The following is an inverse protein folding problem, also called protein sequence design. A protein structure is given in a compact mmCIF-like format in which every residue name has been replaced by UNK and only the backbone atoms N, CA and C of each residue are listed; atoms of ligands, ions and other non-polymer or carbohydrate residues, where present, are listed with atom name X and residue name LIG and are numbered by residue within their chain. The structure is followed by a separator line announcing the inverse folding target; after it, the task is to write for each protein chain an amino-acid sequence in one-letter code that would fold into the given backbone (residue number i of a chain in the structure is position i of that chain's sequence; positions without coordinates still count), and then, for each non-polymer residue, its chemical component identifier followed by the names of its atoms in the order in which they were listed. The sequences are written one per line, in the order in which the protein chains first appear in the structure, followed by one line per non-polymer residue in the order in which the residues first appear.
data_IF_957370988576
#
_entry.id   IF_957370988576
#
_cell.length_a   1.000
_cell.length_b   1.000
_cell.length_c   1.000
_cell.angle_alpha   90.00
_cell.angle_beta   90.00
_cell.angle_gamma   90.00
#
_symmetry.space_group_name_H-M   'P 1'
#
loop_
_entity.id
_entity.type
_entity.pdbx_description
1 polymer ?
#
# COMPACT_ATOMS: atom_id res chain seq x y z
N UNK A 1 -11.03 -5.23 2.93
CA UNK A 1 -9.24 -4.60 3.19
C UNK A 1 -8.74 -4.86 4.48
N UNK A 2 -7.35 -5.23 4.44
CA UNK A 2 -6.89 -5.08 5.44
C UNK A 2 -6.88 -4.21 5.85
N UNK A 3 -6.36 -4.61 7.18
CA UNK A 3 -5.94 -3.58 8.37
C UNK A 3 -4.42 -2.40 7.62
N UNK A 4 -4.78 -1.11 8.35
CA UNK A 4 -3.45 -0.17 7.71
C UNK A 4 -2.38 -0.86 7.64
N UNK A 5 -1.75 -1.80 9.26
CA UNK A 5 -1.16 -2.43 9.05
C UNK A 5 -0.41 -3.37 8.72
N UNK A 6 -1.16 -4.38 7.65
CA UNK A 6 -0.95 -4.65 6.59
C UNK A 6 -0.20 -4.08 5.16
N UNK A 7 -1.27 -2.82 4.97
CA UNK A 7 -0.91 -1.88 3.80
C UNK A 7 0.56 -1.48 3.75
N UNK A 8 0.43 -0.96 5.19
CA UNK A 8 2.24 -0.56 5.30
C UNK A 8 3.08 -1.43 5.42
N UNK A 9 3.06 -2.41 6.36
CA UNK A 9 4.09 -3.33 6.54
C UNK A 9 4.40 -4.41 5.38
N UNK A 10 3.36 -4.49 4.30
CA UNK A 10 3.96 -5.32 2.62
C UNK A 10 4.59 -4.90 2.16
N UNK A 11 4.43 -3.06 1.49
CA UNK A 11 5.77 -2.88 0.88
C UNK A 11 6.86 -2.35 1.55
N UNK A 12 6.88 -2.51 3.24
CA UNK A 12 7.92 -2.53 3.93
C UNK A 12 8.41 -3.52 3.80
N UNK A 13 8.15 -5.00 3.64
CA UNK A 13 8.93 -6.17 4.12
C UNK A 13 9.31 -6.40 2.38
N UNK A 14 8.58 -6.27 1.18
CA UNK A 14 9.46 -6.55 0.01
C UNK A 14 10.71 -5.93 0.00
N UNK A 15 10.33 -4.14 0.21
CA UNK A 15 12.05 -3.56 -0.21
C UNK A 15 12.65 -3.68 0.49
N UNK A 16 12.73 -4.68 2.06
CA UNK A 16 13.85 -5.07 2.57
C UNK A 16 13.97 -6.16 2.20
N UNK A 17 13.33 -7.21 1.79
CA UNK A 17 13.83 -8.61 1.49
C UNK A 17 14.36 -7.62 0.08
N UNK A 18 14.15 -7.14 -1.19
CA UNK A 18 14.64 -6.81 -1.93
C UNK A 18 15.92 -6.66 -1.69
N UNK A 19 16.35 -5.32 -0.56
CA UNK A 19 17.51 -5.21 -0.48
C UNK A 19 18.40 -5.53 -0.29
N UNK A 20 18.32 -7.32 0.16
CA UNK A 20 19.52 -8.09 0.45
C UNK A 20 19.59 -8.89 -0.29
N UNK A 21 18.98 -8.59 -1.45
CA UNK A 21 19.27 -9.25 -2.94
C UNK A 21 20.93 -8.68 -3.63
N UNK A 22 21.67 -9.66 -3.97
CA UNK A 22 22.30 -8.91 -4.48
C UNK A 22 22.43 -7.92 -5.77
N UNK A 23 21.34 -8.00 -6.51
CA UNK A 23 21.18 -6.88 -7.87
C UNK A 23 21.09 -5.66 -7.36
N UNK A 24 20.30 -5.72 -5.64
CA UNK A 24 19.84 -4.68 -5.43
C UNK A 24 20.58 -4.12 -4.13
N UNK A 25 21.20 -4.54 -3.74
CA UNK A 25 22.44 -4.45 -2.72
C UNK A 25 22.96 -3.03 -2.52
N UNK A 26 23.18 -2.15 -1.73
CA UNK A 26 23.21 -0.36 -2.32
C UNK A 26 22.31 0.56 -2.61
N UNK A 27 21.36 0.24 -3.11
CA UNK A 27 20.71 0.60 -4.23
C UNK A 27 19.39 1.00 -3.32
N UNK A 28 18.81 0.33 -2.52
CA UNK A 28 17.65 0.67 -1.71
C UNK A 28 18.39 1.13 -0.33
N UNK A 29 17.57 2.25 0.17
CA UNK A 29 17.80 2.74 1.69
C UNK A 29 17.09 2.62 2.03
N UNK A 30 17.06 2.73 3.71
CA UNK A 30 16.10 2.88 5.04
C UNK A 30 14.99 3.59 4.50
N UNK A 31 15.41 4.80 4.07
CA UNK A 31 14.21 5.81 3.66
C UNK A 31 13.10 5.66 2.64
N UNK A 32 13.97 4.86 1.58
CA UNK A 32 12.79 4.35 0.62
C UNK A 32 11.91 2.87 0.61
N UNK A 33 12.41 2.28 2.01
CA UNK A 33 11.40 1.25 2.46
C UNK A 33 10.85 1.50 3.45
N UNK A 34 11.00 3.41 3.81
CA UNK A 34 9.74 4.00 4.88
C UNK A 34 9.22 4.56 3.87
N UNK A 35 9.21 5.43 2.70
CA UNK A 35 8.26 6.13 1.35
C UNK A 35 7.67 5.15 1.22
N UNK A 36 7.92 3.42 0.88
CA UNK A 36 7.02 2.62 0.50
C UNK A 36 6.00 2.08 1.25
N UNK A 37 6.18 2.54 2.74
CA UNK A 37 5.24 1.91 3.87
C UNK A 37 4.54 3.10 4.06
N UNK A 38 4.75 4.25 3.59
CA UNK A 38 3.98 5.84 4.38
C UNK A 38 2.94 5.68 2.73
N UNK A 39 3.37 5.20 1.45
CA UNK A 39 2.38 5.33 -0.15
C UNK A 39 1.57 4.36 0.55
N UNK A 40 2.60 3.23 0.93
CA UNK A 40 1.02 1.95 0.86
C UNK A 40 -0.14 2.29 1.91
N UNK A 41 -0.45 3.73 2.50
CA UNK A 41 -1.71 3.68 3.25
C UNK A 41 -2.15 5.18 3.01
N UNK A 42 -1.28 5.87 1.72
CA UNK A 42 -2.16 7.02 0.99
C UNK A 42 -3.35 6.81 0.70
N UNK A 43 -3.66 6.02 0.06
CA UNK A 43 -5.22 5.38 -0.38
C UNK A 43 -6.11 5.88 0.72
N UNK A 44 -6.01 5.19 1.72
CA UNK A 44 -6.64 5.25 2.84
C UNK A 44 -6.54 6.46 3.43
N UNK A 45 -5.96 7.91 3.22
CA UNK A 45 -6.28 9.11 3.67
C UNK A 45 -7.70 9.55 3.24
N UNK A 46 -8.23 9.18 2.07
CA UNK A 46 -9.69 9.29 2.09
C UNK A 46 -10.87 9.09 3.32
N UNK A 47 -10.31 8.10 3.71
CA UNK A 47 -11.21 8.00 5.07
C UNK A 47 -11.39 9.21 6.21
N UNK A 48 -10.24 9.93 6.09
CA UNK A 48 -10.53 11.03 6.67
C UNK A 48 -10.32 12.31 6.40
N UNK A 49 -9.99 12.50 5.15
CA UNK A 49 -10.62 13.42 3.86
C UNK A 49 -12.58 12.79 4.21
N UNK A 50 -13.07 12.24 3.79
CA UNK A 50 -14.47 11.65 4.35
C UNK A 50 -15.48 11.87 5.12
N UNK A 51 -14.26 11.87 6.84
CA UNK A 51 -15.24 11.79 7.80
C UNK A 51 -14.98 13.77 7.79
N UNK A 52 -13.51 14.46 7.77
CA UNK A 52 -13.81 15.97 7.70
C UNK A 52 -15.25 16.16 6.71
N UNK A 53 -15.43 15.69 5.41
CA UNK A 53 -16.71 16.43 4.64
C UNK A 53 -17.90 16.29 4.92
N UNK A 54 -18.20 14.79 6.27
CA UNK A 54 -18.98 15.01 6.92
C UNK A 54 -19.47 15.78 7.84
N UNK A 55 -18.47 16.46 8.32
CA UNK A 55 -18.70 17.46 8.95
C UNK A 55 -18.92 18.39 8.96
N UNK A 56 -18.91 18.91 7.64
CA UNK A 56 -19.33 19.98 6.97
C UNK A 56 -20.70 19.78 6.17
N UNK A 57 -20.94 18.62 6.02
CA UNK A 57 -22.76 18.57 5.56
C UNK A 57 -22.51 17.25 4.16
N UNK A 58 -21.51 17.40 3.17
CA UNK A 58 -21.27 16.79 1.88
C UNK A 58 -20.90 15.11 2.41
N UNK A 59 -22.04 14.18 2.59
CA UNK A 59 -21.86 12.95 2.89
C UNK A 59 -21.58 12.29 1.47
N UNK A 60 -20.54 12.78 0.56
CA UNK A 60 -19.67 12.23 -0.70
C UNK A 60 -19.06 10.92 -0.62
N UNK A 61 -19.37 9.98 -0.87
CA UNK A 61 -18.77 8.26 -1.06
C UNK A 61 -17.47 8.46 -1.59
N UNK A 62 -16.13 9.20 -1.17
CA UNK A 62 -15.19 9.17 -1.94
C UNK A 62 -13.66 8.14 -1.74
N UNK A 63 -14.47 7.10 -0.37
CA UNK A 63 -13.57 6.27 -0.07
C UNK A 63 -13.52 5.45 -1.06
N UNK A 64 -12.42 4.40 -1.80
CA UNK A 64 -12.77 3.74 -2.27
C UNK A 64 -12.96 3.93 -4.38
N UNK A 65 -14.05 5.47 -4.06
CA UNK A 65 -13.74 5.73 -5.72
C UNK A 65 -12.51 6.30 -6.50
N UNK A 66 -12.31 7.12 -5.88
CA UNK A 66 -10.85 7.84 -6.41
C UNK A 66 -9.02 7.56 -5.92
N UNK A 67 -9.05 7.44 -5.09
CA UNK A 67 -7.66 6.83 -4.50
C UNK A 67 -7.21 5.64 -4.29
N UNK A 68 -8.55 4.05 -4.53
CA UNK A 68 -8.50 2.82 -5.02
C UNK A 68 -8.75 2.26 -6.40
N UNK A 69 -7.29 2.98 -7.07
CA UNK A 69 -7.35 3.09 -8.41
C UNK A 69 -6.06 2.62 -8.91
N UNK A 70 -5.66 1.58 -9.87
CA UNK A 70 -4.14 2.29 -10.85
C UNK A 70 -4.09 2.97 -11.42
N UNK A 71 -4.68 3.97 -11.83
CA UNK A 71 -4.76 5.07 -12.34
C UNK A 71 -3.63 6.33 -11.62
N UNK A 72 -3.43 6.54 -10.41
CA UNK A 72 -2.61 7.08 -9.55
C UNK A 72 -1.36 6.61 -9.68
N UNK A 73 -1.07 5.09 -9.00
CA UNK A 73 0.37 4.73 -9.24
C UNK A 73 0.67 4.76 -10.83
N UNK A 74 -0.14 4.53 -11.89
CA UNK A 74 0.39 4.56 -13.20
C UNK A 74 1.02 5.45 -13.62
N UNK A 75 0.17 6.63 -13.51
CA UNK A 75 1.00 8.34 -13.78
C UNK A 75 2.33 8.84 -12.62
N UNK A 76 1.92 8.02 -11.60
CA UNK A 76 3.48 8.56 -10.77
C UNK A 76 4.75 7.64 -11.47
N UNK A 77 4.30 6.49 -11.46
CA UNK A 77 5.02 5.45 -12.44
C UNK A 77 5.88 5.94 -13.56
N UNK A 78 4.90 6.37 -14.64
CA UNK A 78 5.16 7.19 -15.61
C UNK A 78 6.35 8.69 -15.95
N UNK A 79 5.58 9.32 -14.84
CA UNK A 79 6.54 10.28 -14.57
C UNK A 79 7.45 10.35 -13.90
N UNK A 80 7.58 8.70 -13.20
CA UNK A 80 9.04 8.63 -12.36
C UNK A 80 10.31 7.94 -13.63
N UNK A 81 9.85 7.36 -14.48
CA UNK A 81 10.16 6.90 -15.12
C UNK A 81 10.60 7.82 -16.28
N UNK A 82 9.91 8.82 -16.70
CA UNK A 82 10.10 10.25 -17.67
C UNK A 82 11.20 11.05 -17.07
N UNK A 83 11.15 11.22 -15.93
CA UNK A 83 12.16 11.85 -14.97
C UNK A 83 13.92 10.75 -14.87
N UNK A 84 13.73 9.77 -14.92
CA UNK A 84 14.54 8.69 -14.49
C UNK A 84 15.54 8.86 -15.61
N UNK A 85 14.59 9.02 -17.04
CA UNK A 85 15.37 8.80 -18.60
C UNK A 85 15.74 10.07 -18.84
N UNK A 86 15.47 11.09 -18.03
CA UNK A 86 16.21 12.34 -18.68
C UNK A 86 17.21 13.00 -17.97
N UNK A 87 17.65 11.92 -16.88
CA UNK A 87 19.14 12.16 -16.70
C UNK A 87 19.06 13.03 -15.15
N UNK A 88 17.88 14.12 -15.40
CA UNK A 88 17.52 14.60 -14.40
C UNK A 88 16.49 14.66 -13.38
N UNK A 89 17.08 14.71 -12.07
CA UNK A 89 16.00 14.58 -10.84
C UNK A 89 15.95 12.92 -10.63
N UNK A 90 17.23 12.56 -11.03
CA UNK A 90 16.54 11.34 -10.13
C UNK A 90 16.76 10.85 -8.72
N UNK A 91 16.80 11.92 -7.84
CA UNK A 91 16.16 11.45 -6.39
C UNK A 91 14.78 11.69 -6.57
N UNK A 92 13.76 12.30 -7.67
CA UNK A 92 12.72 12.63 -7.37
C UNK A 92 12.13 11.69 -8.35
N UNK A 93 12.78 10.95 -9.48
CA UNK A 93 12.11 9.69 -10.16
C UNK A 93 12.28 8.79 -9.05
N UNK A 94 13.34 8.32 -8.29
CA UNK A 94 13.25 7.29 -7.45
C UNK A 94 11.87 7.58 -6.41
N UNK A 95 11.73 8.57 -5.57
CA UNK A 95 10.83 8.91 -4.56
C UNK A 95 9.41 8.46 -5.04
N UNK A 96 8.99 9.24 -6.51
CA UNK A 96 7.93 8.93 -7.26
C UNK A 96 7.90 7.31 -7.87
N UNK A 97 8.59 7.16 -8.00
CA UNK A 97 8.39 5.63 -8.26
C UNK A 97 8.19 4.38 -6.88
N UNK A 98 8.98 4.65 -6.34
CA UNK A 98 8.71 4.08 -4.79
C UNK A 98 7.59 4.64 -4.42
N UNK A 99 6.83 5.85 -4.53
CA UNK A 99 5.55 5.95 -4.03
C UNK A 99 4.22 5.28 -5.23
N UNK A 100 4.83 4.93 -6.16
CA UNK A 100 4.03 4.19 -7.09
C UNK A 100 4.33 3.17 -6.75
N UNK A 101 4.91 2.28 -6.58
CA UNK A 101 5.17 0.84 -5.58
C UNK A 101 4.44 0.71 -4.32
N UNK A 102 4.29 1.58 -3.59
CA UNK A 102 3.31 1.52 -2.15
C UNK A 102 2.06 1.72 -2.04
N UNK A 103 1.62 2.83 -3.37
CA UNK A 103 -0.03 2.96 -3.46
C UNK A 103 -0.24 1.97 -4.18
N UNK A 104 0.37 1.18 -5.59
CA UNK A 104 0.41 0.32 -6.31
C UNK A 104 -0.22 -1.57 -5.85
N UNK A 105 0.52 -1.31 -4.48
CA UNK A 105 0.33 -2.71 -3.52
C UNK A 105 -0.34 -2.39 -2.57
N UNK A 106 -0.85 -1.19 -2.03
CA UNK A 106 -2.46 -0.87 -1.59
C UNK A 106 -3.31 -1.65 -2.25
N UNK A 107 -3.45 -1.77 -3.72
CA UNK A 107 -4.83 -1.39 -4.60
C UNK A 107 -4.73 -2.73 -5.01
N UNK A 108 -3.95 -3.75 -4.80
CA UNK A 108 -3.27 -4.93 -5.22
C UNK A 108 -3.77 -5.66 -3.65
N UNK A 109 -3.31 -4.99 -2.98
CA UNK A 109 -4.04 -6.23 -1.27
C UNK A 109 -5.16 -5.68 -1.54
N UNK A 110 -5.77 -4.97 -1.79
CA UNK A 110 -7.74 -4.82 -1.97
C UNK A 110 -8.15 -5.52 -2.76
N UNK A 111 -7.80 -5.50 -3.34
CA UNK A 111 -8.40 -7.08 -4.57
C UNK A 111 -8.52 -8.35 -3.82
N UNK A 112 -7.26 -8.40 -3.81
CA UNK A 112 -6.91 -10.29 -2.83
C UNK A 112 -7.36 -9.89 -1.89
N UNK A 113 -8.28 -9.02 -1.24
CA UNK A 113 -8.61 -9.09 0.39
C UNK A 113 -9.86 -8.78 0.54
N UNK A 114 -10.99 -8.75 -0.78
CA UNK A 114 -12.27 -8.95 -1.09
C UNK A 114 -12.78 -6.97 -0.97
N UNK A 115 -11.88 -6.44 -1.13
CA UNK A 115 -11.96 -4.98 -1.45
C UNK A 115 -12.04 -4.90 -2.71
N UNK A 116 -13.50 -4.23 -3.47
CA UNK A 116 -14.04 -3.74 -4.56
C UNK A 116 -13.08 -2.80 -4.88
N UNK A 117 -12.63 -2.81 -6.07
CA UNK A 117 -11.39 -1.35 -6.65
C UNK A 117 -11.91 -1.15 -8.07
N UNK A 118 -12.04 0.21 -8.55
CA UNK A 118 -12.29 0.33 -9.78
C UNK A 118 -10.60 0.86 -10.61
N UNK A 119 -10.07 -0.26 -10.99
CA UNK A 119 -8.63 0.04 -10.97
C UNK A 119 -8.42 1.08 -12.11
N UNK A 120 -9.27 2.03 -13.11
CA UNK A 120 -8.97 2.09 -14.63
C UNK A 120 -10.07 3.73 -14.29
N UNK A 121 -10.42 4.11 -12.96
CA UNK A 121 -10.72 5.61 -12.88
C UNK A 121 -9.63 6.22 -13.09
N UNK A 122 -10.00 7.41 -14.03
CA UNK A 122 -11.82 7.99 -13.87
C UNK A 122 -12.25 7.80 -15.64
N UNK A 123 -11.95 6.94 -16.17
CA UNK A 123 -11.58 6.18 -17.50
C UNK A 123 -12.73 5.58 -17.67
N UNK A 124 -13.15 4.46 -16.69
CA UNK A 124 -14.00 2.99 -16.24
C UNK A 124 -14.45 3.22 -14.87
N UNK A 125 -15.38 2.74 -14.84
CA UNK A 125 -16.13 2.52 -13.44
C UNK A 125 -16.36 0.66 -13.33
N UNK A 126 -15.52 -0.17 -14.21
CA UNK A 126 -16.14 -1.43 -14.20
C UNK A 126 -14.91 -1.64 -12.76
N UNK A 127 -15.94 -2.41 -11.54
CA UNK A 127 -15.24 -3.09 -10.62
C UNK A 127 -14.40 -4.50 -10.90
N UNK A 128 -13.43 -4.30 -9.69
CA UNK A 128 -12.51 -5.78 -9.46
C UNK A 128 -12.35 -6.14 -8.50
N UNK A 129 -12.74 -7.21 -7.81
CA UNK A 129 -12.50 -7.95 -6.81
C UNK A 129 -12.24 -9.84 -6.97
N UNK A 130 -11.14 -10.54 -6.25
CA UNK A 130 -10.60 -11.47 -6.10
C UNK A 130 -11.32 -12.15 -4.88
N UNK A 131 -11.05 -11.52 -4.01
CA UNK A 131 -11.64 -12.27 -2.48
C UNK A 131 -11.07 -13.26 -2.15
N UNK A 132 -9.89 -13.49 -2.31
CA UNK A 132 -9.08 -15.09 -1.87
C UNK A 132 -9.18 -14.97 -0.19
N UNK A 133 -8.98 -13.83 0.46
CA UNK A 133 -8.82 -13.72 1.72
C UNK A 133 -10.34 -13.69 2.71
N UNK A 134 -11.11 -13.41 2.37
CA UNK A 134 -12.56 -12.36 2.85
C UNK A 134 -13.14 -12.72 0.94
N UNK A 135 -14.54 -12.91 1.51
CA UNK A 135 -15.96 -13.07 0.76
C UNK A 135 -17.19 -12.74 0.79
N UNK A 136 -18.09 -12.03 -0.27
CA UNK A 136 -19.48 -12.02 0.49
C UNK A 136 -20.15 -12.82 1.29
N UNK A 137 -19.77 -13.98 0.80
CA UNK A 137 -20.85 -15.38 1.53
C UNK A 137 -20.32 -15.66 3.08
N UNK A 138 -19.31 -15.25 3.63
CA UNK A 138 -18.81 -14.95 4.39
C UNK A 138 -19.27 -13.84 5.50
N UNK A 139 -19.54 -14.38 6.77
CA UNK A 139 -20.33 -13.36 8.06
C UNK A 139 -18.80 -12.47 8.25
N UNK A 140 -19.61 -11.27 8.28
CA UNK A 140 -19.04 -9.73 8.11
C UNK A 140 -17.98 -9.99 9.89
N UNK A 141 -18.56 -10.39 10.89
CA UNK A 141 -17.95 -10.19 12.47
C UNK A 141 -16.41 -11.88 11.42
N UNK A 142 -16.66 -12.19 10.75
CA UNK A 142 -15.58 -13.56 10.21
C UNK A 142 -14.98 -12.85 9.35
N UNK A 143 -14.84 -11.90 8.39
CA UNK A 143 -13.92 -11.11 7.64
C UNK A 143 -13.13 -10.45 8.62
N UNK A 144 -14.00 -9.50 9.18
CA UNK A 144 -12.81 -8.68 10.08
C UNK A 144 -12.12 -9.35 11.41
N UNK A 145 -12.34 -10.21 12.17
CA UNK A 145 -11.99 -11.54 12.64
C UNK A 145 -10.42 -11.79 11.80
N UNK A 146 -10.82 -12.12 10.31
CA UNK A 146 -9.69 -12.91 9.46
C UNK A 146 -8.78 -11.62 9.03
N UNK A 147 -9.27 -10.63 8.98
CA UNK A 147 -7.96 -9.42 8.38
C UNK A 147 -7.68 -9.24 9.56
N UNK A 148 -7.97 -8.65 10.82
CA UNK A 148 -7.35 -8.50 11.85
C UNK A 148 -6.11 -9.61 12.24
N UNK A 149 -6.15 -10.69 12.17
CA UNK A 149 -5.65 -12.36 12.31
C UNK A 149 -4.72 -11.35 11.42
N UNK A 150 -4.59 -11.56 10.19
CA UNK A 150 -3.57 -11.35 8.82
C UNK A 150 -2.75 -10.13 9.55
N UNK A 151 -3.53 -9.01 9.64
CA UNK A 151 -2.34 -7.48 10.17
C UNK A 151 -1.84 -8.15 11.89
N UNK A 152 -1.74 -9.03 12.33
CA UNK A 152 -1.36 -9.60 13.79
C UNK A 152 -0.12 -10.51 13.02
N UNK A 153 -0.27 -11.51 12.48
CA UNK A 153 0.37 -12.10 11.79
C UNK A 153 1.44 -11.42 11.34
N UNK A 154 1.47 -10.76 10.07
CA UNK A 154 1.92 -10.05 9.67
C UNK A 154 2.91 -9.21 10.08
N UNK A 155 2.67 -8.91 11.20
CA UNK A 155 3.47 -7.83 12.40
C UNK A 155 4.15 -8.89 13.04
N UNK A 156 3.84 -9.86 13.54
CA UNK A 156 4.65 -10.71 14.14
C UNK A 156 5.70 -11.45 13.36
N UNK A 157 5.30 -11.63 12.01
CA UNK A 157 6.74 -12.34 11.36
C UNK A 157 7.51 -11.38 10.99
N UNK A 158 7.03 -9.91 10.50
CA UNK A 158 8.05 -9.15 10.33
C UNK A 158 9.14 -8.59 11.67
N UNK A 159 8.09 -8.83 12.98
CA UNK A 159 8.85 -8.59 14.12
C UNK A 159 10.39 -9.55 14.45
N UNK A 160 9.90 -10.60 13.89
CA UNK A 160 10.80 -12.09 14.36
C UNK A 160 11.64 -12.03 13.33
N UNK A 161 11.22 -11.54 11.91
CA UNK A 161 12.22 -11.22 10.52
C UNK A 161 13.79 -10.02 11.52
N UNK A 162 12.75 -9.20 11.64
CA UNK A 162 14.13 -7.99 12.42
C UNK A 162 14.54 -8.69 13.44
N UNK A 163 13.86 -9.49 14.25
CA UNK A 163 15.08 -9.75 15.65
C UNK A 163 16.16 -10.94 15.14
N UNK A 164 15.42 -11.49 14.05
CA UNK A 164 16.29 -12.66 14.10
C UNK A 164 17.38 -12.13 12.96
N UNK A 165 17.34 -10.97 12.18
CA UNK A 165 18.36 -11.14 11.32
C UNK A 165 19.19 -9.23 11.40
N UNK A 166 18.74 -8.49 12.18
CA UNK A 166 18.86 -7.11 12.83
C UNK A 166 19.34 -7.11 14.31
N UNK A 167 18.98 -8.02 14.82
CA UNK A 167 18.66 -7.98 16.53
C UNK A 167 18.11 -6.66 17.15
N UNK A 168 16.90 -6.62 17.21
CA UNK A 168 16.57 -5.36 17.61
C UNK A 168 17.69 -4.95 19.25
N UNK A 169 18.43 -4.09 19.25
CA UNK A 169 18.99 -3.59 20.04
C UNK A 169 18.03 -2.45 20.42
N UNK A 170 17.68 -2.57 21.45
CA UNK A 170 17.35 -1.29 22.23
C UNK A 170 15.50 -1.47 22.06
N UNK A 171 14.81 -2.59 23.29
CA UNK A 171 13.44 -1.92 23.01
C UNK A 171 12.74 -1.56 24.86
N UNK A 172 14.11 -0.62 25.40
CA UNK A 172 14.13 0.01 26.44
C UNK A 172 15.19 1.13 26.58
#
# INVERSE_FOLDING_TARGET
MPYAVTHILVPIIILDLLKKRRAWKGKISLHTIFVAGVFGLVPDLDIALEFLLYGIGNPADLHRTFTHSFSIPFVLAVIALLLWRSGRARKQAAFLGVAAFGWALHVFLDILSGGVVTPFVPFSSWGIEVGILVNEAQPLQLQTSILAALDAVVFLVWLWHEEKYKKLKDFF
#
